data_IF_115089141536
#
_entry.id   IF_115089141536
#
_cell.length_a   1.000
_cell.length_b   1.000
_cell.length_c   1.000
_cell.angle_alpha   90.00
_cell.angle_beta   90.00
_cell.angle_gamma   90.00
#
_symmetry.space_group_name_H-M   'P 1'
#
loop_
_entity.id
_entity.type
_entity.pdbx_description
1 polymer ?
#
# COMPACT_ATOMS: atom_id res chain seq x y z
N UNK A 1 -10.16 -43.81 -32.32
CA UNK A 1 -9.90 -43.95 -30.74
C UNK A 1 -8.44 -43.30 -30.92
N UNK A 2 -8.55 -42.12 -30.88
CA UNK A 2 -8.54 -40.81 -29.99
C UNK A 2 -8.42 -40.98 -28.41
N UNK A 3 -7.21 -40.89 -27.39
CA UNK A 3 -7.01 -40.77 -25.96
C UNK A 3 -5.80 -40.85 -25.46
N UNK A 4 -4.70 -40.90 -26.20
CA UNK A 4 -3.31 -40.81 -24.98
C UNK A 4 -2.45 -39.36 -25.98
N UNK A 5 -2.87 -38.37 -25.92
CA UNK A 5 -2.35 -37.18 -26.33
C UNK A 5 -2.44 -36.04 -24.70
N UNK A 6 -2.77 -35.78 -24.34
CA UNK A 6 -3.48 -34.94 -23.22
C UNK A 6 -3.02 -35.12 -21.75
N UNK A 7 -1.69 -35.29 -21.60
CA UNK A 7 -1.28 -35.58 -20.30
C UNK A 7 -0.16 -34.73 -19.92
N UNK A 8 0.40 -33.89 -21.13
CA UNK A 8 1.56 -33.57 -20.70
C UNK A 8 1.39 -31.54 -21.04
N UNK A 9 0.02 -31.61 -20.88
CA UNK A 9 0.00 -30.01 -20.94
C UNK A 9 -0.38 -29.16 -19.85
N UNK A 10 -0.22 -30.11 -18.43
CA UNK A 10 -0.73 -29.21 -16.84
C UNK A 10 0.35 -29.10 -16.13
N UNK A 11 1.55 -29.27 -16.44
CA UNK A 11 3.00 -29.10 -15.76
C UNK A 11 3.23 -27.27 -15.39
N UNK A 12 2.35 -26.48 -16.37
CA UNK A 12 2.93 -25.37 -16.57
C UNK A 12 2.10 -23.93 -15.50
N UNK A 13 1.55 -24.84 -14.31
CA UNK A 13 0.94 -23.76 -13.52
C UNK A 13 1.65 -23.71 -12.40
N UNK A 14 2.83 -22.29 -13.15
CA UNK A 14 3.37 -21.44 -12.55
C UNK A 14 3.85 -21.45 -10.77
N UNK A 15 4.83 -21.66 -10.93
CA UNK A 15 5.39 -21.41 -8.92
C UNK A 15 5.63 -20.01 -9.36
N UNK A 16 5.00 -19.22 -9.65
CA UNK A 16 4.76 -17.75 -9.15
C UNK A 16 4.66 -17.42 -7.77
N UNK A 17 5.68 -18.10 -6.74
CA UNK A 17 5.78 -18.05 -5.15
C UNK A 17 7.28 -16.81 -5.23
N UNK A 18 7.39 -15.94 -6.10
CA UNK A 18 8.25 -14.60 -6.13
C UNK A 18 7.30 -13.42 -5.39
N UNK A 19 7.85 -12.70 -4.50
CA UNK A 19 6.82 -11.65 -3.99
C UNK A 19 6.32 -10.96 -4.66
N UNK A 20 4.79 -10.98 -4.73
CA UNK A 20 4.44 -9.94 -5.44
C UNK A 20 4.09 -8.89 -5.44
N UNK A 21 5.15 -8.07 -5.79
CA UNK A 21 4.94 -6.29 -5.49
C UNK A 21 3.68 -5.98 -5.64
N UNK A 22 3.37 -5.44 -3.98
CA UNK A 22 2.10 -4.98 -4.14
C UNK A 22 2.05 -3.53 -4.77
N UNK A 23 1.02 -3.38 -5.73
CA UNK A 23 0.35 -1.92 -6.25
C UNK A 23 1.08 -1.13 -5.20
N UNK A 24 0.46 0.08 -5.90
CA UNK A 24 0.56 1.23 -5.12
C UNK A 24 -0.81 1.47 -4.04
N UNK A 25 -1.65 1.14 -4.60
CA UNK A 25 -3.30 1.47 -3.41
C UNK A 25 -2.92 0.18 -2.80
N UNK A 26 -2.72 -1.24 -2.98
CA UNK A 26 -2.64 -1.94 -1.95
C UNK A 26 -1.28 -1.55 -0.86
N UNK A 27 -0.50 -1.05 -1.22
CA UNK A 27 0.59 -0.74 -0.50
C UNK A 27 0.13 0.68 0.86
N UNK A 28 -0.61 1.45 -0.19
CA UNK A 28 -1.24 2.27 0.59
C UNK A 28 -2.43 2.22 1.25
N UNK A 29 -3.22 1.17 1.23
CA UNK A 29 -4.08 0.61 2.17
C UNK A 29 -3.60 -0.16 3.29
N UNK A 30 -2.39 -0.82 3.19
CA UNK A 30 -1.45 -1.46 4.30
C UNK A 30 -0.91 -0.48 5.21
N UNK A 31 -0.46 0.67 4.55
CA UNK A 31 0.15 1.91 5.64
C UNK A 31 -1.11 2.10 6.30
N UNK A 32 -2.13 2.54 5.52
CA UNK A 32 -3.36 3.49 6.36
C UNK A 32 -3.29 2.68 7.39
N UNK A 33 -3.59 1.43 7.35
CA UNK A 33 -4.83 0.45 8.34
C UNK A 33 -3.18 0.18 9.51
N UNK A 34 -2.17 0.06 8.93
CA UNK A 34 -1.25 0.21 10.06
C UNK A 34 -0.67 1.18 10.90
N UNK A 35 -1.38 2.09 10.45
CA UNK A 35 -1.14 3.62 11.27
C UNK A 35 -2.06 3.74 11.84
N UNK A 36 -3.36 3.26 11.51
CA UNK A 36 -4.55 3.55 12.63
C UNK A 36 -4.86 2.57 13.47
N UNK A 37 -4.12 0.91 13.14
CA UNK A 37 -4.41 -0.15 14.03
C UNK A 37 -3.14 -0.21 15.15
N UNK A 38 -1.95 0.70 14.80
CA UNK A 38 -0.69 0.87 15.62
C UNK A 38 0.26 -0.31 15.06
N UNK A 39 -0.20 -0.88 14.04
CA UNK A 39 1.07 -1.51 13.49
C UNK A 39 2.08 -1.08 12.93
N UNK A 40 3.23 -1.12 13.95
CA UNK A 40 4.53 -0.20 13.75
C UNK A 40 5.09 -1.48 12.82
N UNK A 41 5.54 -2.75 12.91
CA UNK A 41 6.01 -3.00 12.27
C UNK A 41 5.53 -3.42 10.19
N UNK A 42 4.50 -3.15 10.25
CA UNK A 42 3.75 -2.82 8.97
C UNK A 42 4.31 -1.57 8.48
N UNK A 43 4.24 -0.89 9.79
CA UNK A 43 4.20 0.78 9.06
C UNK A 43 5.38 0.88 8.57
N UNK A 44 6.60 0.35 9.42
CA UNK A 44 8.29 0.62 9.25
C UNK A 44 8.37 -0.52 7.56
N UNK A 45 7.92 -1.72 7.24
CA UNK A 45 8.24 -2.22 6.21
C UNK A 45 7.19 -1.67 4.80
N UNK A 46 6.34 -0.64 4.90
CA UNK A 46 6.04 -0.24 3.64
C UNK A 46 5.62 1.33 3.86
N UNK A 47 6.43 2.18 4.51
CA UNK A 47 6.96 3.40 4.23
C UNK A 47 8.86 3.48 3.96
N UNK A 48 8.75 4.53 3.55
CA UNK A 48 10.11 4.83 3.66
C UNK A 48 11.04 5.27 4.91
N UNK A 49 11.85 5.42 5.35
CA UNK A 49 12.66 5.95 6.20
C UNK A 49 11.98 7.05 6.98
N UNK A 50 12.27 8.37 6.07
CA UNK A 50 11.32 9.47 6.53
C UNK A 50 9.95 9.46 6.34
N UNK A 51 8.98 8.64 5.19
CA UNK A 51 7.65 8.27 5.70
C UNK A 51 6.77 7.77 7.27
N UNK A 52 8.42 6.65 7.68
CA UNK A 52 8.01 6.06 8.72
C UNK A 52 7.81 7.04 9.78
N UNK A 53 9.26 7.45 10.10
CA UNK A 53 9.65 8.95 10.72
C UNK A 53 8.30 9.74 11.11
N UNK A 54 7.59 10.22 10.06
CA UNK A 54 6.70 11.58 9.83
C UNK A 54 5.46 10.95 10.86
N UNK A 55 5.02 9.34 10.13
CA UNK A 55 3.85 8.84 10.57
C UNK A 55 3.77 8.09 12.02
N UNK A 56 5.10 7.68 11.91
CA UNK A 56 5.06 7.19 13.65
C UNK A 56 5.02 8.21 14.56
N UNK A 57 5.62 9.58 14.59
CA UNK A 57 5.47 10.28 15.05
C UNK A 57 4.00 10.92 15.85
N UNK A 58 3.27 10.50 15.29
CA UNK A 58 1.93 10.97 15.35
C UNK A 58 0.80 10.31 15.95
N UNK A 59 1.08 8.76 15.36
CA UNK A 59 0.66 7.44 15.28
C UNK A 59 -0.15 6.79 16.69
N UNK A 60 0.19 7.70 17.48
CA UNK A 60 -0.80 7.14 19.14
C UNK A 60 -1.93 8.04 19.01
N UNK A 61 -1.64 9.17 18.98
CA UNK A 61 -2.28 10.20 18.58
C UNK A 61 -3.97 9.42 17.81
N UNK A 62 -3.81 9.01 17.24
CA UNK A 62 -4.95 8.36 15.86
C UNK A 62 -4.93 7.11 16.07
N UNK A 63 -4.71 6.32 16.66
CA UNK A 63 -4.93 4.51 16.70
C UNK A 63 -6.85 4.51 17.07
N UNK A 64 -6.77 3.36 16.51
CA UNK A 64 -8.07 3.01 16.73
C UNK A 64 -8.20 1.76 17.36
N UNK A 65 -9.57 1.07 17.35
CA UNK A 65 -9.48 -0.51 17.93
C UNK A 65 -9.29 -1.35 17.06
N UNK A 66 -8.40 -2.50 17.27
CA UNK A 66 -7.75 -3.23 16.12
C UNK A 66 -8.96 -4.04 15.50
N UNK A 67 -9.86 -4.36 15.87
CA UNK A 67 -11.30 -4.41 15.08
C UNK A 67 -12.24 -3.73 14.51
N UNK A 68 -11.91 -2.74 14.64
CA UNK A 68 -12.06 -1.59 13.63
C UNK A 68 -12.46 -1.65 12.14
N UNK A 69 -13.23 -1.78 11.25
CA UNK A 69 -13.16 -1.76 9.78
C UNK A 69 -12.32 -0.29 9.78
N UNK A 70 -11.45 -0.48 8.76
CA UNK A 70 -10.88 1.15 7.91
C UNK A 70 -12.06 1.81 6.99
N UNK A 71 -13.12 0.65 6.33
CA UNK A 71 -13.66 1.12 5.18
C UNK A 71 -12.51 1.33 4.42
N UNK A 72 -10.96 1.20 4.24
CA UNK A 72 -10.45 1.78 3.00
C UNK A 72 -10.58 1.76 1.53
N UNK A 73 -10.96 2.86 1.35
CA UNK A 73 -11.33 3.34 -0.20
C UNK A 73 -10.35 4.13 -1.49
N UNK A 74 -10.01 4.18 -2.11
CA UNK A 74 -9.06 4.29 -3.03
C UNK A 74 -10.58 5.57 -3.99
N UNK A 75 -9.98 6.91 -3.53
CA UNK A 75 -10.64 8.06 -4.08
C UNK A 75 -10.25 8.25 -5.78
N UNK A 76 -8.75 8.92 -5.88
CA UNK A 76 -8.10 8.71 -6.93
C UNK A 76 -6.96 8.83 -6.91
N UNK A 77 -6.27 7.95 -8.12
CA UNK A 77 -4.81 7.34 -8.92
C UNK A 77 -4.28 7.93 -9.63
N UNK A 78 -2.77 8.59 -9.52
CA UNK A 78 -2.19 9.41 -10.42
C UNK A 78 -0.71 8.60 -10.07
N UNK A 79 0.13 8.49 -11.35
CA UNK A 79 1.10 7.63 -11.32
C UNK A 79 2.16 8.14 -12.36
N UNK A 80 3.01 8.70 -12.37
CA UNK A 80 4.42 8.99 -13.34
C UNK A 80 5.33 8.61 -12.67
N UNK A 81 5.85 7.48 -13.72
CA UNK A 81 6.89 6.72 -13.71
C UNK A 81 6.53 5.76 -12.47
N UNK A 82 8.21 6.17 -11.62
CA UNK A 82 7.92 5.84 -10.27
C UNK A 82 7.51 6.32 -9.16
N UNK A 83 6.96 7.46 -9.11
CA UNK A 83 5.94 7.63 -8.45
C UNK A 83 4.43 7.52 -8.42
N UNK A 84 3.79 8.03 -7.54
CA UNK A 84 2.17 7.43 -7.49
C UNK A 84 1.75 8.41 -6.16
N UNK A 85 0.75 8.55 -6.16
CA UNK A 85 0.12 9.33 -5.21
C UNK A 85 -1.93 8.84 -5.19
N UNK A 86 -1.94 8.16 -4.30
CA UNK A 86 -3.29 7.81 -3.71
C UNK A 86 -4.03 8.76 -2.98
N UNK A 87 -5.23 8.96 -3.47
CA UNK A 87 -5.73 10.23 -2.54
C UNK A 87 -6.84 8.58 -1.80
N UNK A 88 -6.88 8.65 -0.76
CA UNK A 88 -8.18 7.52 -0.15
C UNK A 88 -8.88 8.08 1.10
N UNK A 89 -9.78 7.29 1.56
CA UNK A 89 -10.68 7.68 2.62
C UNK A 89 -10.91 6.34 3.58
N UNK A 90 -10.84 6.47 4.45
CA UNK A 90 -11.22 5.55 5.74
C UNK A 90 -12.30 5.90 6.72
N UNK A 91 -12.98 5.30 7.45
CA UNK A 91 -14.23 5.39 8.79
C UNK A 91 -13.74 6.48 9.72
N UNK A 92 -12.31 6.46 9.27
CA UNK A 92 -11.51 7.51 10.48
C UNK A 92 -11.60 8.76 10.48
N UNK A 93 -11.18 9.31 9.64
CA UNK A 93 -11.18 10.57 9.23
C UNK A 93 -12.44 10.87 7.95
N UNK A 94 -12.91 11.95 8.00
CA UNK A 94 -13.91 12.55 7.15
C UNK A 94 -13.18 13.26 6.28
N UNK A 95 -12.01 13.65 6.40
CA UNK A 95 -11.38 14.06 5.62
C UNK A 95 -10.58 12.85 4.27
N UNK A 96 -10.52 12.77 3.04
CA UNK A 96 -9.58 12.22 1.70
C UNK A 96 -8.08 12.30 2.80
N UNK A 97 -7.57 11.36 3.10
CA UNK A 97 -5.90 11.19 2.87
C UNK A 97 -5.52 11.22 1.35
N UNK A 98 -4.02 11.65 1.43
CA UNK A 98 -3.31 11.63 0.03
C UNK A 98 -1.72 11.09 0.93
N UNK A 99 -1.46 9.81 -0.29
CA UNK A 99 -0.40 9.03 0.01
C UNK A 99 0.43 9.14 -1.08
N UNK A 100 1.91 9.54 -0.65
CA UNK A 100 2.71 9.58 -1.92
C UNK A 100 3.28 8.29 -1.77
N UNK A 101 3.82 7.89 -2.93
CA UNK A 101 4.76 6.39 -2.96
C UNK A 101 5.93 6.37 -4.02
N UNK A 102 6.92 5.83 -3.51
CA UNK A 102 7.80 5.69 -4.30
C UNK A 102 8.44 4.67 -4.76
N UNK A 103 9.24 3.66 -5.43
CA UNK A 103 9.34 2.59 -5.67
C UNK A 103 11.02 2.53 -4.94
N UNK A 104 10.99 2.04 -3.83
CA UNK A 104 12.44 1.73 -3.21
C UNK A 104 12.57 -0.26 -3.15
N UNK A 105 14.18 -0.37 -3.61
CA UNK A 105 14.00 -1.85 -3.30
C UNK A 105 12.94 -2.72 -4.28
N UNK A 106 12.58 -2.06 -5.83
CA UNK A 106 11.30 -2.75 -6.59
C UNK A 106 10.28 -2.38 -5.78
N UNK A 107 10.10 -2.21 -4.82
CA UNK A 107 8.36 -2.44 -3.33
C UNK A 107 8.38 -1.11 -3.86
N UNK A 108 6.56 -0.72 -3.84
CA UNK A 108 6.14 1.02 -3.71
C UNK A 108 6.17 0.89 -1.89
N UNK A 109 6.78 2.20 -1.44
CA UNK A 109 6.56 2.73 0.38
C UNK A 109 5.97 4.30 0.19
N UNK A 110 5.18 4.40 1.33
CA UNK A 110 4.51 5.39 1.00
C UNK A 110 5.92 6.56 1.79
N UNK A 111 5.71 7.53 1.33
CA UNK A 111 6.91 8.66 1.85
C UNK A 111 6.24 9.79 2.17
N UNK A 112 7.28 10.48 2.97
CA UNK A 112 6.34 12.16 3.71
C UNK A 112 6.51 13.14 2.36
N UNK A 113 5.45 13.78 2.62
CA UNK A 113 4.90 14.77 1.79
C UNK A 113 5.70 15.95 1.88
N UNK A 114 7.03 16.56 1.50
CA UNK A 114 7.48 17.81 1.98
C UNK A 114 7.06 18.67 1.56
N UNK A 115 7.11 19.97 2.51
CA UNK A 115 5.98 21.19 2.24
C UNK A 115 5.30 21.88 0.95
N UNK A 116 6.86 21.22 -0.19
CA UNK A 116 6.47 22.06 -1.97
C UNK A 116 5.87 20.81 -2.43
N UNK A 117 6.01 19.88 -2.16
CA UNK A 117 5.26 18.77 -2.72
C UNK A 117 3.85 18.62 -2.64
N UNK A 118 2.79 18.84 -3.21
CA UNK A 118 1.18 19.56 -3.87
C UNK A 118 0.76 18.58 -4.29
N UNK A 119 1.75 17.17 -5.17
CA UNK A 119 1.21 16.27 -5.39
C UNK A 119 -0.30 16.81 -6.86
N UNK A 120 -0.89 15.66 -7.19
CA UNK A 120 -1.73 16.46 -8.41
C UNK A 120 -3.18 16.23 -7.49
N UNK A 121 -3.69 16.82 -6.76
CA UNK A 121 -4.89 16.80 -6.13
C UNK A 121 -5.93 18.11 -5.55
#
# INVERSE_FOLDING_TARGET
>A
MKRLLIYLLVSLLISCTGNKDMSPSETAKVVAESFYHGDKASLKKYTTAEGYANLSSIQEMFVQDKNSKSDFKVVDEVMEGEVAWIKYSTAYDPKPGVFKLIKEDKRWKVTHNGPRDNGPF
#
